data_IF_676540539543
#
_entry.id   IF_676540539543
#
_cell.length_a   1.000
_cell.length_b   1.000
_cell.length_c   1.000
_cell.angle_alpha   90.00
_cell.angle_beta   90.00
_cell.angle_gamma   90.00
#
_symmetry.space_group_name_H-M   'P 1'
#
loop_
_entity.id
_entity.type
_entity.pdbx_description
1 polymer ?
#
# COMPACT_ATOMS: atom_id res chain seq x y z
N UNK A 1 39.71 -1.83 13.42
CA UNK A 1 38.13 -1.45 12.83
C UNK A 1 36.76 -1.48 13.34
N UNK A 2 36.10 -0.94 12.85
CA UNK A 2 34.39 -1.16 13.29
C UNK A 2 34.00 -0.96 12.52
N UNK A 3 32.37 -2.08 12.72
CA UNK A 3 31.47 -2.15 11.25
C UNK A 3 30.38 -2.30 12.14
N UNK A 4 29.10 -1.21 12.41
CA UNK A 4 28.37 -1.93 12.61
C UNK A 4 27.39 -2.39 11.49
N UNK A 5 26.32 -3.47 12.00
CA UNK A 5 25.65 -4.47 11.63
C UNK A 5 24.06 -4.79 12.59
N UNK A 6 22.96 -4.99 11.51
CA UNK A 6 21.86 -5.66 12.26
C UNK A 6 20.94 -4.19 12.36
N UNK A 7 20.50 -3.40 11.96
CA UNK A 7 19.38 -2.15 12.50
C UNK A 7 19.27 -1.60 11.18
N UNK A 8 18.17 -0.68 11.07
CA UNK A 8 17.95 0.48 10.47
C UNK A 8 19.40 1.77 10.35
N UNK A 9 19.38 2.33 9.37
CA UNK A 9 20.77 3.27 9.15
C UNK A 9 20.67 4.63 10.30
N UNK A 10 19.88 4.72 10.29
CA UNK A 10 19.78 5.29 11.74
C UNK A 10 20.33 5.06 13.02
N UNK A 11 20.37 3.81 13.17
CA UNK A 11 20.37 2.84 14.15
C UNK A 11 22.24 2.54 14.47
N UNK A 12 22.77 2.11 12.86
CA UNK A 12 24.05 1.96 12.46
C UNK A 12 24.67 3.09 12.12
N UNK A 13 24.41 4.33 12.31
CA UNK A 13 24.83 5.79 12.27
C UNK A 13 25.20 5.99 14.11
N UNK A 14 24.01 5.65 14.91
CA UNK A 14 24.33 6.31 16.15
C UNK A 14 25.14 5.06 16.90
N UNK A 15 25.42 3.82 16.67
CA UNK A 15 26.38 3.07 16.77
C UNK A 15 27.70 3.58 16.49
N UNK A 16 27.75 4.04 15.50
CA UNK A 16 29.07 4.58 15.20
C UNK A 16 29.49 5.52 16.01
N UNK A 17 28.60 6.45 16.01
CA UNK A 17 29.04 7.57 17.35
C UNK A 17 29.55 7.00 18.50
N UNK A 18 28.73 5.91 18.78
CA UNK A 18 29.28 5.14 19.86
C UNK A 18 30.77 4.47 20.10
N UNK A 19 31.09 3.89 19.14
CA UNK A 19 32.54 3.11 18.49
C UNK A 19 33.46 4.74 18.63
N UNK A 20 33.20 5.57 18.19
CA UNK A 20 34.00 6.57 18.67
C UNK A 20 34.01 6.80 20.21
N UNK A 21 33.04 7.30 20.64
CA UNK A 21 33.00 7.49 22.04
C UNK A 21 34.06 6.75 23.30
N UNK A 22 33.84 5.04 22.62
CA UNK A 22 34.97 4.71 23.21
C UNK A 22 36.23 4.24 22.62
N UNK A 23 36.91 5.07 21.82
CA UNK A 23 38.31 6.00 21.53
C UNK A 23 38.63 5.15 20.18
N UNK A 24 37.38 4.34 19.50
CA UNK A 24 38.01 4.19 17.75
C UNK A 24 37.81 5.14 17.09
N UNK A 25 39.05 5.48 16.21
CA UNK A 25 39.39 6.46 15.22
C UNK A 25 38.05 6.31 14.12
N UNK A 26 37.42 7.19 13.53
CA UNK A 26 37.01 8.00 12.84
C UNK A 26 37.01 6.95 11.65
N UNK A 27 38.08 6.70 11.09
CA UNK A 27 38.77 6.52 9.88
C UNK A 27 39.23 5.03 9.89
N UNK A 28 38.56 4.25 10.83
CA UNK A 28 38.62 3.00 11.61
C UNK A 28 37.24 2.42 11.45
N UNK A 29 35.99 3.21 10.98
CA UNK A 29 35.00 2.86 11.41
C UNK A 29 34.01 3.38 10.23
N UNK A 30 33.33 1.94 9.65
CA UNK A 30 32.72 1.96 8.23
C UNK A 30 31.43 1.85 8.50
N UNK A 31 30.28 2.63 7.63
CA UNK A 31 28.57 1.99 8.02
C UNK A 31 28.51 1.94 6.53
N UNK A 32 28.87 0.49 6.01
CA UNK A 32 28.61 0.29 4.47
C UNK A 32 26.74 0.13 4.49
N UNK A 33 26.03 0.81 3.11
CA UNK A 33 25.13 0.01 2.89
C UNK A 33 24.95 -0.95 2.43
N UNK A 34 23.67 -1.75 2.14
CA UNK A 34 23.55 -3.10 1.52
C UNK A 34 24.59 -3.60 0.26
N UNK A 35 25.06 -4.57 0.65
CA UNK A 35 25.79 -4.83 -0.97
C UNK A 35 27.25 -4.08 -1.11
N UNK A 36 27.19 -2.83 -0.24
CA UNK A 36 28.55 -1.86 -0.37
C UNK A 36 30.36 -3.08 0.05
N UNK A 37 31.14 -2.61 -0.70
CA UNK A 37 32.41 -3.99 -0.38
C UNK A 37 33.17 -2.86 0.23
N UNK A 38 33.31 -3.80 1.30
CA UNK A 38 34.70 -3.04 2.10
C UNK A 38 35.83 -4.32 1.85
N UNK A 39 36.97 -3.30 1.79
CA UNK A 39 38.21 -4.38 1.39
C UNK A 39 39.21 -4.05 2.35
N UNK A 40 39.75 -5.11 3.20
CA UNK A 40 40.71 -4.80 4.38
C UNK A 40 42.19 -5.62 3.50
N UNK A 41 43.85 -5.01 3.47
CA UNK A 41 44.77 -5.08 2.88
C UNK A 41 45.46 -4.91 4.13
N UNK A 42 46.49 -5.95 3.82
CA UNK A 42 47.98 -6.13 4.84
C UNK A 42 48.89 -5.58 4.18
N UNK A 43 49.61 -4.79 4.72
CA UNK A 43 51.07 -4.24 4.31
C UNK A 43 51.79 -4.36 5.26
N UNK A 44 52.56 -5.29 5.52
CA UNK A 44 53.36 -5.39 6.53
C UNK A 44 52.96 -5.59 7.57
N UNK A 45 52.86 -5.00 8.91
CA UNK A 45 52.30 -5.46 9.98
C UNK A 45 50.82 -4.46 10.42
N UNK A 46 50.65 -3.76 9.34
CA UNK A 46 49.28 -3.24 9.32
C UNK A 46 47.95 -3.37 8.59
N UNK A 47 47.32 -3.46 8.84
CA UNK A 47 45.46 -3.93 8.04
C UNK A 47 45.26 -2.05 7.69
N UNK A 48 45.28 -1.73 6.60
CA UNK A 48 44.63 -0.66 5.56
C UNK A 48 42.64 -1.18 4.99
N UNK A 49 42.02 -0.71 5.81
CA UNK A 49 40.54 -0.91 5.79
C UNK A 49 39.70 0.11 4.41
N UNK A 50 39.24 0.07 3.67
CA UNK A 50 38.68 0.65 2.76
C UNK A 50 37.19 0.62 2.58
N UNK A 51 36.39 1.54 2.54
CA UNK A 51 35.02 1.18 2.10
C UNK A 51 34.81 1.90 0.87
N UNK A 52 34.73 1.16 0.06
CA UNK A 52 34.85 1.28 -1.48
C UNK A 52 33.08 1.87 -1.98
N UNK A 53 32.90 2.14 -3.18
CA UNK A 53 32.21 2.93 -4.07
C UNK A 53 31.20 1.83 -4.81
N UNK A 54 31.62 0.44 -4.77
CA UNK A 54 31.21 -0.44 -5.50
C UNK A 54 30.31 -1.19 -4.76
N UNK A 55 29.41 -2.01 -5.25
CA UNK A 55 28.30 -3.01 -4.63
C UNK A 55 28.11 -3.91 -6.05
N UNK A 56 27.65 -4.61 -4.72
CA UNK A 56 27.09 -6.10 -5.33
C UNK A 56 25.34 -6.04 -4.91
N UNK A 57 24.79 -6.76 -6.09
CA UNK A 57 22.83 -6.25 -6.60
C UNK A 57 22.89 -7.35 -4.85
N UNK A 58 22.27 -6.36 -4.37
CA UNK A 58 21.13 -7.46 -3.40
C UNK A 58 19.50 -7.52 -3.42
N UNK A 59 18.95 -8.08 -3.10
CA UNK A 59 17.38 -8.25 -2.89
C UNK A 59 16.80 -8.08 -1.41
N UNK A 60 15.76 -8.09 -1.41
CA UNK A 60 15.00 -7.67 -0.19
C UNK A 60 13.78 -8.72 0.01
N UNK A 61 14.07 -9.59 0.62
CA UNK A 61 12.68 -10.67 1.05
C UNK A 61 11.94 -10.19 1.78
N UNK A 62 10.93 -9.77 1.50
CA UNK A 62 9.79 -9.43 2.65
C UNK A 62 8.92 -10.32 3.74
N UNK A 63 9.39 -10.43 4.58
CA UNK A 63 8.92 -11.27 5.49
C UNK A 63 7.58 -10.55 6.72
N UNK A 64 6.62 -11.00 6.41
CA UNK A 64 4.95 -10.70 7.07
C UNK A 64 4.45 -12.09 7.90
N UNK A 65 4.98 -11.85 9.17
CA UNK A 65 4.79 -13.13 10.49
C UNK A 65 5.45 -13.54 10.26
N UNK A 66 5.28 -15.41 9.81
CA UNK A 66 5.75 -16.63 9.68
C UNK A 66 6.16 -16.57 8.28
N UNK A 67 5.52 -16.20 7.12
CA UNK A 67 5.40 -15.82 5.64
C UNK A 67 6.96 -15.20 5.12
N UNK A 68 7.50 -15.82 4.67
CA UNK A 68 9.23 -15.04 4.11
C UNK A 68 8.78 -14.97 3.01
N UNK A 69 8.23 -14.10 2.16
CA UNK A 69 8.40 -13.93 0.66
C UNK A 69 6.96 -13.62 0.44
N UNK A 70 5.97 -14.41 1.20
CA UNK A 70 4.78 -14.18 0.99
C UNK A 70 3.67 -13.06 0.90
N UNK A 71 4.74 -11.33 1.04
CA UNK A 71 3.68 -10.05 0.76
C UNK A 71 4.05 -9.48 -0.49
N UNK A 72 3.27 -9.78 -1.20
CA UNK A 72 3.48 -9.20 -2.62
C UNK A 72 3.55 -7.55 -2.31
N UNK A 73 3.74 -6.81 -3.53
CA UNK A 73 3.74 -5.13 -3.54
C UNK A 73 2.33 -5.32 -3.64
N UNK A 74 1.45 -5.81 -3.78
CA UNK A 74 -0.45 -5.64 -3.52
C UNK A 74 -0.94 -5.24 -2.32
N UNK A 75 -0.35 -6.60 -1.68
CA UNK A 75 -0.49 -6.46 -0.09
C UNK A 75 -0.25 -5.13 1.02
N UNK A 76 1.19 -5.23 0.43
CA UNK A 76 1.94 -3.76 0.99
C UNK A 76 1.63 -2.38 0.16
N UNK A 77 0.87 -1.80 -0.99
CA UNK A 77 0.49 -1.20 -1.35
C UNK A 77 -1.08 -0.84 -0.58
N UNK A 78 -1.72 -1.64 -0.42
CA UNK A 78 -3.01 -1.58 0.24
C UNK A 78 -3.06 -1.66 1.58
N UNK A 79 -2.07 -2.28 2.29
CA UNK A 79 -2.16 -1.68 3.50
C UNK A 79 -1.14 -0.34 3.80
N UNK A 80 -0.44 -0.07 2.62
CA UNK A 80 -0.66 1.80 2.87
C UNK A 80 -1.65 2.81 2.50
N UNK A 81 -2.13 1.96 1.44
CA UNK A 81 -3.07 3.02 1.60
C UNK A 81 -4.44 2.55 2.55
N UNK A 82 -4.57 2.18 3.07
CA UNK A 82 -5.71 1.91 3.85
C UNK A 82 -5.07 2.65 5.31
N UNK A 83 -3.85 2.76 5.63
CA UNK A 83 -3.17 3.11 6.73
C UNK A 83 -2.98 5.11 6.77
N UNK A 84 -2.61 5.37 5.60
CA UNK A 84 -2.61 6.68 4.96
C UNK A 84 -4.18 7.40 5.13
N UNK A 85 -4.64 6.72 3.90
CA UNK A 85 -6.40 7.31 3.73
C UNK A 85 -7.44 6.67 4.61
N UNK A 86 -7.87 5.39 4.22
CA UNK A 86 -8.32 4.50 5.08
C UNK A 86 -8.91 3.59 4.53
N UNK A 87 -9.76 3.63 4.27
CA UNK A 87 -11.16 2.71 3.50
C UNK A 87 -12.84 3.11 3.29
N UNK A 88 -13.32 2.55 2.39
CA UNK A 88 -14.65 2.53 1.89
C UNK A 88 -15.14 1.78 0.94
N UNK A 89 -15.60 1.06 1.67
CA UNK A 89 -17.13 -0.32 1.01
C UNK A 89 -18.25 0.34 1.00
N UNK A 90 -18.57 0.03 -0.73
CA UNK A 90 -19.72 0.26 -1.51
C UNK A 90 -20.95 -0.87 -1.79
N UNK A 91 -21.63 -0.76 -1.02
CA UNK A 91 -22.43 -2.12 -0.82
C UNK A 91 -23.49 -1.50 -2.12
N UNK A 92 -23.56 -2.34 -3.20
CA UNK A 92 -24.88 -2.03 -3.98
C UNK A 92 -26.04 -3.38 -4.47
N UNK A 93 -26.86 -3.49 -4.32
CA UNK A 93 -27.82 -4.44 -4.57
C UNK A 93 -28.51 -3.99 -5.67
N UNK A 94 -28.49 -4.72 -6.61
CA UNK A 94 -29.60 -5.39 -7.85
C UNK A 94 -30.34 -6.43 -8.38
N UNK A 95 -31.10 -6.32 -8.76
CA UNK A 95 -32.03 -7.08 -9.63
C UNK A 95 -31.65 -8.12 -10.66
N UNK A 96 -31.75 -9.11 -10.63
CA UNK A 96 -30.76 -9.89 -11.10
C UNK A 96 -31.32 -10.21 -13.03
N UNK A 97 -32.51 -9.89 -12.79
CA UNK A 97 -33.26 -9.89 -14.17
C UNK A 97 -33.52 -8.57 -14.60
N UNK A 98 -33.50 -7.67 -14.14
CA UNK A 98 -33.84 -5.75 -14.82
C UNK A 98 -32.63 -5.32 -14.80
N UNK A 99 -31.17 -5.96 -13.55
CA UNK A 99 -30.16 -4.69 -13.70
C UNK A 99 -29.94 -3.55 -12.90
N UNK A 100 -31.67 -3.55 -12.74
CA UNK A 100 -31.82 -2.34 -11.70
C UNK A 100 -31.43 -1.93 -10.09
N UNK A 101 -31.16 -0.97 -10.06
CA UNK A 101 -30.35 -1.09 -8.15
C UNK A 101 -31.88 -1.18 -7.44
N UNK A 102 -31.28 -1.91 -6.48
CA UNK A 102 -32.43 -1.88 -5.61
C UNK A 102 -32.15 -0.88 -4.10
N UNK A 103 -32.93 -0.31 -4.18
CA UNK A 103 -32.99 0.44 -2.49
C UNK A 103 -31.58 1.65 -2.63
N UNK A 104 -31.24 2.20 -1.72
CA UNK A 104 -29.61 2.62 -2.03
C UNK A 104 -28.61 1.88 -1.49
N UNK A 105 -27.70 1.98 -2.13
CA UNK A 105 -26.23 1.68 -1.45
C UNK A 105 -25.86 1.85 -0.28
N UNK A 106 -25.15 0.72 0.29
CA UNK A 106 -24.77 1.52 1.89
C UNK A 106 -23.11 1.61 1.45
N UNK A 107 -23.04 2.42 2.62
CA UNK A 107 -21.13 2.88 2.44
C UNK A 107 -21.50 2.85 3.88
N UNK A 108 -20.05 2.22 4.09
CA UNK A 108 -19.08 1.86 5.22
C UNK A 108 -18.20 2.48 5.32
N UNK A 109 -17.46 3.73 5.95
CA UNK A 109 -16.03 4.57 5.91
C UNK A 109 -15.82 3.85 7.27
N UNK A 110 -14.13 3.39 7.21
CA UNK A 110 -12.89 3.09 8.39
C UNK A 110 -11.67 4.09 7.78
N UNK A 111 -11.53 5.13 8.67
CA UNK A 111 -10.15 5.83 8.86
C UNK A 111 -10.19 7.02 7.72
N UNK A 112 -10.94 6.75 6.84
CA UNK A 112 -11.36 8.36 5.87
C UNK A 112 -11.88 8.97 6.22
N UNK A 113 -13.56 8.94 6.50
CA UNK A 113 -14.08 10.22 7.17
C UNK A 113 -15.43 10.05 8.18
N UNK A 114 -15.78 10.45 9.39
CA UNK A 114 -16.45 10.31 10.28
C UNK A 114 -17.84 10.63 9.65
N UNK A 115 -18.54 9.63 9.48
CA UNK A 115 -19.98 9.43 8.20
C UNK A 115 -20.73 10.36 8.88
N UNK A 116 -21.01 10.61 10.22
CA UNK A 116 -22.34 11.33 10.76
C UNK A 116 -22.21 12.82 10.54
N UNK A 117 -20.73 13.50 10.24
CA UNK A 117 -20.60 14.49 9.77
C UNK A 117 -20.42 14.92 8.53
N UNK A 118 -20.64 13.78 7.64
CA UNK A 118 -19.99 13.65 6.10
C UNK A 118 -21.53 13.78 5.41
N UNK A 119 -22.57 13.09 6.24
CA UNK A 119 -24.22 13.36 5.54
C UNK A 119 -24.11 13.52 4.24
N UNK A 120 -23.57 14.79 3.72
CA UNK A 120 -23.76 14.93 1.76
C UNK A 120 -23.02 14.17 0.83
N UNK A 121 -21.50 13.86 1.57
CA UNK A 121 -20.69 13.21 0.83
C UNK A 121 -21.11 11.81 0.91
N UNK A 122 -21.65 10.98 1.85
CA UNK A 122 -22.64 9.89 1.62
C UNK A 122 -23.55 9.82 0.51
N UNK A 123 -24.35 10.91 0.79
CA UNK A 123 -25.76 10.96 -0.17
C UNK A 123 -24.82 11.32 -2.06
N UNK A 124 -24.25 11.98 -1.84
CA UNK A 124 -23.71 11.91 -3.12
C UNK A 124 -23.07 11.06 -3.68
N UNK A 125 -22.16 10.07 -2.95
CA UNK A 125 -21.60 8.92 -3.30
C UNK A 125 -22.39 7.57 -3.59
N UNK A 126 -23.46 7.80 -3.05
CA UNK A 126 -25.38 7.00 -3.38
C UNK A 126 -25.78 7.14 -4.58
N UNK A 127 -25.92 8.06 -4.83
CA UNK A 127 -26.01 8.82 -5.79
C UNK A 127 -25.29 8.47 -7.50
N UNK A 128 -24.17 8.53 -7.16
CA UNK A 128 -22.89 8.56 -8.05
C UNK A 128 -22.89 7.42 -8.23
N UNK A 129 -23.27 5.99 -7.28
CA UNK A 129 -22.82 4.74 -7.37
C UNK A 129 -24.45 3.98 -8.38
N UNK A 130 -25.51 4.56 -7.80
CA UNK A 130 -26.84 4.22 -8.73
C UNK A 130 -27.18 4.22 -10.06
N UNK A 131 -26.40 5.76 -10.34
CA UNK A 131 -26.27 6.39 -11.84
C UNK A 131 -25.26 5.41 -12.65
N UNK A 132 -23.90 5.16 -12.09
CA UNK A 132 -22.98 4.54 -12.93
C UNK A 132 -23.95 2.96 -13.06
N UNK A 133 -24.80 2.39 -12.10
CA UNK A 133 -25.48 1.25 -12.22
C UNK A 133 -26.82 1.31 -13.57
N UNK A 134 -27.22 2.36 -13.57
CA UNK A 134 -28.17 3.12 -14.38
C UNK A 134 -27.73 2.61 -15.76
N UNK A 135 -26.57 3.29 -15.60
CA UNK A 135 -25.77 3.54 -17.41
C UNK A 135 -24.51 2.70 -17.69
N UNK A 136 -24.82 1.42 -16.67
CA UNK A 136 -24.15 0.28 -17.39
C UNK A 136 -25.08 -0.82 -18.07
N UNK A 137 -24.74 -1.72 -19.45
CA UNK A 137 -25.78 -2.33 -20.22
C UNK A 137 -26.36 -3.37 -19.19
N UNK A 138 -27.72 -3.64 -19.05
CA UNK A 138 -28.27 -4.54 -18.12
C UNK A 138 -27.82 -5.83 -18.53
N UNK A 139 -27.15 -6.16 -19.98
CA UNK A 139 -26.96 -7.57 -20.44
C UNK A 139 -25.47 -8.08 -19.62
N UNK A 140 -24.54 -6.83 -19.13
CA UNK A 140 -23.65 -7.28 -18.59
C UNK A 140 -23.96 -7.26 -16.96
N UNK A 141 -25.15 -6.88 -16.70
CA UNK A 141 -25.81 -6.94 -15.15
C UNK A 141 -26.45 -8.26 -15.01
N UNK A 142 -27.23 -8.74 -15.64
CA UNK A 142 -28.28 -9.66 -15.60
C UNK A 142 -27.00 -11.16 -16.13
N UNK A 143 -26.00 -10.94 -16.46
CA UNK A 143 -25.50 -12.10 -16.98
C UNK A 143 -25.22 -13.31 -15.84
N UNK A 144 -25.56 -14.63 -16.10
CA UNK A 144 -24.80 -15.43 -14.70
C UNK A 144 -23.46 -16.14 -15.83
N UNK A 145 -23.58 -15.47 -16.49
CA UNK A 145 -21.50 -15.76 -17.44
C UNK A 145 -20.65 -15.46 -16.86
N UNK A 146 -20.17 -15.97 -15.80
CA UNK A 146 -18.62 -15.79 -15.90
C UNK A 146 -18.08 -14.51 -14.43
N UNK A 147 -16.57 -14.85 -13.62
CA UNK A 147 -16.37 -13.93 -12.65
C UNK A 147 -15.83 -12.62 -13.29
N UNK A 148 -15.81 -12.48 -14.76
CA UNK A 148 -15.17 -11.49 -15.63
C UNK A 148 -15.86 -10.16 -15.22
N UNK A 149 -17.58 -9.85 -15.31
CA UNK A 149 -18.25 -9.27 -15.94
C UNK A 149 -18.90 -8.26 -14.54
N UNK A 150 -19.14 -9.36 -13.44
CA UNK A 150 -19.07 -8.25 -12.12
C UNK A 150 -18.02 -7.94 -11.98
N UNK A 151 -16.80 -7.91 -12.51
CA UNK A 151 -15.27 -6.98 -12.32
C UNK A 151 -15.52 -5.97 -12.97
N UNK A 152 -16.32 -6.14 -14.15
CA UNK A 152 -15.96 -4.90 -14.71
C UNK A 152 -17.28 -3.47 -14.17
N UNK A 153 -18.03 -3.84 -13.38
CA UNK A 153 -19.17 -2.82 -12.57
C UNK A 153 -18.67 -2.70 -11.37
N UNK A 154 -17.85 -3.17 -10.88
CA UNK A 154 -17.05 -2.80 -9.38
C UNK A 154 -15.48 -2.16 -10.00
N UNK A 155 -15.14 -2.51 -11.23
CA UNK A 155 -13.80 -1.69 -11.47
C UNK A 155 -14.40 -0.24 -11.73
N UNK A 156 -15.90 -0.01 -12.66
CA UNK A 156 -16.39 1.28 -12.88
C UNK A 156 -16.63 1.59 -11.77
N UNK A 157 -17.41 1.49 -11.16
CA UNK A 157 -17.88 1.61 -9.47
C UNK A 157 -16.39 2.34 -8.62
N UNK A 158 -15.58 1.58 -8.33
CA UNK A 158 -14.58 1.87 -8.32
C UNK A 158 -13.49 3.06 -8.45
N UNK A 159 -13.13 3.17 -9.65
CA UNK A 159 -12.45 4.34 -10.32
C UNK A 159 -13.49 5.67 -10.23
N UNK A 160 -14.78 6.13 -10.67
CA UNK A 160 -15.48 6.63 -10.22
C UNK A 160 -15.56 7.16 -9.28
N UNK A 161 -15.83 6.47 -8.14
CA UNK A 161 -15.77 6.84 -6.41
C UNK A 161 -14.91 7.30 -6.31
N UNK A 162 -13.29 6.79 -6.35
CA UNK A 162 -12.43 6.93 -6.03
C UNK A 162 -11.82 8.65 -6.26
N UNK A 163 -12.53 8.90 -7.89
CA UNK A 163 -11.85 9.99 -8.46
C UNK A 163 -12.85 11.11 -7.74
N UNK A 164 -13.95 10.87 -7.63
CA UNK A 164 -15.12 11.18 -6.67
C UNK A 164 -14.56 12.01 -5.39
N UNK A 165 -14.46 10.96 -4.63
CA UNK A 165 -13.72 10.91 -3.58
C UNK A 165 -12.23 11.82 -3.17
N UNK A 166 -11.53 11.78 -4.49
CA UNK A 166 -10.26 12.73 -4.07
C UNK A 166 -10.82 13.91 -4.43
N UNK A 167 -11.59 14.49 -5.39
CA UNK A 167 -11.89 15.68 -5.66
C UNK A 167 -12.41 16.46 -4.61
N UNK A 168 -13.23 15.85 -3.90
CA UNK A 168 -14.13 16.59 -2.99
C UNK A 168 -12.99 16.29 -1.56
N UNK A 169 -12.29 15.87 -1.16
CA UNK A 169 -11.87 15.47 -0.04
C UNK A 169 -9.97 15.73 -0.22
N UNK A 170 -9.05 15.58 -1.56
CA UNK A 170 -7.92 15.18 -1.74
C UNK A 170 -7.74 14.36 -0.94
N UNK A 171 -8.25 13.36 -0.40
CA UNK A 171 -7.56 11.89 -0.14
C UNK A 171 -8.18 10.83 -1.30
N UNK A 172 -7.37 9.76 -1.38
CA UNK A 172 -7.45 8.48 -2.01
C UNK A 172 -7.81 7.21 -1.31
N UNK A 173 -9.18 7.04 -0.62
CA UNK A 173 -9.31 6.00 0.44
C UNK A 173 -9.57 4.83 -0.34
N UNK A 174 -9.06 3.45 -0.06
CA UNK A 174 -9.39 2.28 -0.66
C UNK A 174 -10.42 2.23 -0.83
N UNK A 175 -11.28 2.02 -2.10
CA UNK A 175 -13.00 1.85 -2.83
C UNK A 175 -13.23 0.21 -3.03
N UNK A 176 -13.76 -0.24 -1.90
CA UNK A 176 -14.38 -1.86 -1.70
C UNK A 176 -15.49 -1.93 -2.47
N UNK A 177 -15.70 -2.15 -3.66
CA UNK A 177 -17.71 -2.57 -4.18
C UNK A 177 -17.44 -3.56 -3.96
N UNK A 178 -18.92 -3.79 -3.49
CA UNK A 178 -19.50 -5.34 -3.46
C UNK A 178 -20.93 -4.90 -4.15
N UNK A 179 -21.13 -5.95 -4.76
CA UNK A 179 -22.42 -6.38 -5.86
C UNK A 179 -23.33 -7.15 -5.49
N UNK A 180 -24.69 -7.54 -5.13
CA UNK A 180 -25.13 -8.32 -4.56
C UNK A 180 -26.20 -8.56 -5.83
N UNK A 181 -26.53 -9.62 -6.55
CA UNK A 181 -27.44 -9.76 -7.10
C UNK A 181 -28.56 -10.68 -6.53
N UNK A 182 -30.14 -10.10 -6.75
CA UNK A 182 -31.00 -10.82 -6.05
C UNK A 182 -32.25 -11.12 -6.40
#
# INVERSE_FOLDING_TARGET
YFMPIEGSHYMLQAHAELAQQVGISTDKIFVPDNGQITTFEQRGHEIIGELTKEKVVTDYVMVDGLGVGDVSDIVLRDRKTMAEDGMIVVIATIDSKTGDPIGNPDIISRGFIYMKDNKDLIQDTRMRVKKIIKETDPLLLTSTRGLGEDDQLKNKIRADVSQFLFNKTKRRPMVLPVVIKV
#
